data_IF_814067452939
#
_entry.id   IF_814067452939
#
_cell.length_a   1.000
_cell.length_b   1.000
_cell.length_c   1.000
_cell.angle_alpha   90.00
_cell.angle_beta   90.00
_cell.angle_gamma   90.00
#
_symmetry.space_group_name_H-M   'P 1'
#
loop_
_entity.id
_entity.type
_entity.pdbx_description
1 polymer ?
#
# COMPACT_ATOMS: atom_id res chain seq x y z
N UNK A 1 -24.29 -11.88 -3.32
CA UNK A 1 -24.21 -10.95 -4.45
C UNK A 1 -22.98 -10.96 -5.23
N UNK A 2 -23.06 -11.12 -6.95
CA UNK A 2 -22.09 -10.87 -7.56
C UNK A 2 -21.79 -9.76 -7.98
N UNK A 3 -20.68 -9.23 -8.28
CA UNK A 3 -20.07 -7.73 -8.43
C UNK A 3 -19.39 -7.99 -10.06
N UNK A 4 -19.46 -6.77 -10.99
CA UNK A 4 -18.49 -6.60 -12.31
C UNK A 4 -18.13 -5.80 -11.97
N UNK A 5 -16.59 -6.33 -11.28
CA UNK A 5 -15.25 -5.62 -11.62
C UNK A 5 -14.16 -6.09 -12.64
N UNK A 6 -14.47 -5.76 -14.05
CA UNK A 6 -14.01 -6.56 -15.35
C UNK A 6 -13.29 -5.40 -15.36
N UNK A 7 -13.54 -4.15 -15.46
CA UNK A 7 -12.36 -2.95 -15.53
C UNK A 7 -11.32 -3.60 -14.67
N UNK A 8 -10.25 -3.35 -15.85
CA UNK A 8 -8.59 -3.17 -14.82
C UNK A 8 -8.04 -1.57 -14.67
N UNK A 9 -9.15 -0.52 -14.51
CA UNK A 9 -8.87 1.01 -14.27
C UNK A 9 -9.57 1.17 -12.81
N UNK A 10 -10.55 0.93 -13.25
CA UNK A 10 -11.90 1.11 -12.09
C UNK A 10 -12.19 0.55 -11.05
N UNK A 11 -12.21 0.84 -9.96
CA UNK A 11 -13.02 -0.03 -8.38
C UNK A 11 -15.10 0.41 -8.47
N UNK A 12 -15.14 -1.19 -8.61
CA UNK A 12 -16.41 -0.85 -7.91
C UNK A 12 -17.11 -0.79 -6.77
N UNK A 13 -17.30 0.24 -6.09
CA UNK A 13 -17.32 0.48 -4.27
C UNK A 13 -18.71 0.02 -4.28
N UNK A 14 -18.76 -0.79 -2.60
CA UNK A 14 -20.09 -1.19 -2.50
C UNK A 14 -19.96 -0.38 -0.82
N UNK A 15 -21.95 -0.29 -0.85
CA UNK A 15 -22.11 -0.34 0.49
C UNK A 15 -22.58 -1.28 1.53
N UNK A 16 -21.86 -1.93 2.53
CA UNK A 16 -22.42 -3.09 2.72
C UNK A 16 -23.46 -3.32 3.58
N UNK A 17 -23.95 -1.74 4.04
CA UNK A 17 -25.54 -1.56 4.86
C UNK A 17 -26.33 -2.04 3.87
N UNK A 18 -26.58 -1.34 2.44
CA UNK A 18 -27.69 -1.62 1.46
C UNK A 18 -27.19 -2.81 0.89
N UNK A 19 -25.74 -3.24 0.69
CA UNK A 19 -25.63 -4.60 -0.52
C UNK A 19 -25.72 -3.59 -1.85
N UNK A 20 -25.47 -2.42 -1.47
CA UNK A 20 -25.55 -1.85 -3.35
C UNK A 20 -24.29 -1.54 -3.79
N UNK A 21 -24.07 -1.03 -4.85
CA UNK A 21 -22.69 -0.21 -5.42
C UNK A 21 -22.89 1.21 -5.36
N UNK A 22 -21.98 2.04 -4.93
CA UNK A 22 -22.10 3.61 -5.01
C UNK A 22 -20.93 4.16 -5.92
N UNK A 23 -21.35 5.33 -6.62
CA UNK A 23 -20.57 5.84 -7.35
C UNK A 23 -19.98 7.06 -6.65
N UNK A 24 -18.48 6.89 -6.93
CA UNK A 24 -17.84 7.73 -6.44
C UNK A 24 -16.94 8.36 -6.97
N UNK A 25 -17.15 9.51 -7.03
CA UNK A 25 -16.17 10.10 -8.00
C UNK A 25 -14.13 10.32 -7.43
N UNK A 26 -13.70 10.09 -8.72
CA UNK A 26 -11.80 9.71 -8.46
C UNK A 26 -11.82 11.03 -7.69
N UNK A 27 -10.93 10.67 -6.61
CA UNK A 27 -10.15 11.30 -5.46
C UNK A 27 -10.97 12.26 -4.75
N UNK A 28 -12.68 11.65 -4.73
CA UNK A 28 -13.33 12.32 -3.12
C UNK A 28 -12.56 12.21 -2.01
N UNK A 29 -12.40 13.01 -1.73
CA UNK A 29 -11.72 13.10 0.31
C UNK A 29 -12.78 13.13 1.26
N UNK A 30 -14.12 12.72 0.62
CA UNK A 30 -15.92 12.99 1.41
C UNK A 30 -16.33 11.96 0.89
N UNK A 31 -16.26 10.86 0.28
CA UNK A 31 -17.11 9.55 0.21
C UNK A 31 -16.68 8.65 1.13
N UNK A 32 -17.56 8.63 2.46
CA UNK A 32 -17.07 7.82 3.43
C UNK A 32 -18.41 6.64 3.28
N UNK A 33 -19.41 6.73 2.25
CA UNK A 33 -20.60 6.02 2.52
C UNK A 33 -20.63 4.37 1.83
N UNK A 34 -19.15 4.34 1.27
CA UNK A 34 -18.71 3.27 0.86
C UNK A 34 -17.80 2.25 2.00
N UNK A 35 -17.88 1.11 1.50
CA UNK A 35 -17.19 0.26 2.41
C UNK A 35 -15.92 -0.61 2.20
N UNK A 36 -16.33 -0.95 1.12
CA UNK A 36 -15.17 -1.78 0.51
C UNK A 36 -15.67 -2.07 -1.20
N UNK A 37 -14.40 -2.12 -2.05
CA UNK A 37 -14.52 -1.88 -3.15
C UNK A 37 -13.56 -3.05 -4.32
N UNK A 38 -13.79 -3.18 -5.38
CA UNK A 38 -13.52 -4.62 -5.95
C UNK A 38 -13.19 -3.97 -7.59
N UNK A 39 -11.83 -4.34 -7.78
CA UNK A 39 -11.20 -3.95 -9.24
C UNK A 39 -10.11 -5.23 -9.57
N UNK A 40 -11.21 -5.92 -10.60
CA UNK A 40 -10.22 -7.58 -10.90
C UNK A 40 -10.54 -8.91 -9.73
N UNK A 41 -9.47 -9.27 -9.29
CA UNK A 41 -9.52 -9.58 -7.87
C UNK A 41 -8.62 -8.39 -7.07
N UNK A 42 -8.52 -7.28 -7.08
CA UNK A 42 -8.36 -7.12 -5.98
C UNK A 42 -9.46 -5.88 -5.28
N UNK A 43 -8.96 -6.39 -3.64
CA UNK A 43 -10.22 -5.90 -2.65
C UNK A 43 -9.51 -4.49 -2.08
N UNK A 44 -10.37 -3.57 -1.69
CA UNK A 44 -9.84 -2.41 -0.69
C UNK A 44 -11.06 -2.54 0.03
N UNK A 45 -10.81 -1.09 1.37
CA UNK A 45 -11.83 -0.78 2.67
C UNK A 45 -11.79 0.86 2.39
N UNK A 46 -12.53 1.66 2.70
CA UNK A 46 -13.06 2.80 2.93
C UNK A 46 -12.33 3.28 4.09
N UNK A 47 -10.71 2.71 4.11
CA UNK A 47 -9.82 3.26 5.19
C UNK A 47 -8.49 3.33 5.13
N UNK A 48 -7.86 4.64 6.09
CA UNK A 48 -6.54 4.98 5.39
C UNK A 48 -6.51 4.97 4.26
N UNK A 49 -5.52 4.63 3.30
CA UNK A 49 -5.24 4.74 1.87
C UNK A 49 -5.98 4.99 0.90
N UNK A 50 -6.71 4.08 1.23
CA UNK A 50 -8.02 3.76 -0.07
C UNK A 50 -9.08 4.92 -0.12
N UNK A 51 -9.38 5.42 0.79
CA UNK A 51 -10.35 6.33 1.10
C UNK A 51 -10.62 7.13 2.45
N UNK A 52 -11.55 8.05 2.45
CA UNK A 52 -11.98 8.78 3.71
C UNK A 52 -12.38 8.35 4.56
N UNK A 53 -13.28 7.02 4.97
CA UNK A 53 -13.95 6.66 5.71
C UNK A 53 -12.79 6.06 6.83
N UNK A 54 -12.82 5.04 7.54
CA UNK A 54 -12.50 4.71 9.39
C UNK A 54 -13.13 3.12 9.20
N UNK A 55 -13.11 2.98 8.01
CA UNK A 55 -13.16 1.37 7.85
C UNK A 55 -12.26 0.41 8.18
N UNK A 56 -12.03 -0.58 8.43
CA UNK A 56 -10.33 -1.88 8.68
C UNK A 56 -11.43 -3.54 8.87
N UNK A 57 -10.56 -3.92 8.57
CA UNK A 57 -10.71 -5.24 8.41
C UNK A 57 -9.97 -6.42 9.30
N UNK A 58 -10.30 -7.49 9.28
CA UNK A 58 -9.36 -8.61 10.46
C UNK A 58 -9.57 -9.52 9.98
N UNK A 59 -8.58 -10.89 9.58
CA UNK A 59 -8.67 -12.13 9.59
C UNK A 59 -9.56 -12.99 10.44
N UNK A 60 -10.42 -13.05 10.46
CA UNK A 60 -11.22 -13.85 11.51
C UNK A 60 -11.48 -15.89 12.03
N UNK A 61 -11.98 -16.12 10.35
CA UNK A 61 -10.92 -17.78 9.90
C UNK A 61 -10.17 -17.67 9.00
N UNK A 62 -8.78 -18.01 8.98
CA UNK A 62 -7.67 -18.56 8.14
C UNK A 62 -7.61 -19.27 6.86
N UNK A 63 -8.86 -20.40 7.56
CA UNK A 63 -8.99 -21.41 6.46
C UNK A 63 -7.49 -22.75 6.68
N UNK A 64 -6.59 -22.72 7.46
CA UNK A 64 -5.59 -23.34 7.76
C UNK A 64 -5.48 -24.44 7.01
N UNK A 65 -6.89 -25.33 7.08
CA UNK A 65 -7.01 -26.77 6.22
C UNK A 65 -6.64 -26.97 5.04
N UNK A 66 -6.98 -25.36 3.95
CA UNK A 66 -6.38 -25.37 2.94
C UNK A 66 -4.92 -25.24 2.77
N UNK A 67 -4.51 -25.04 3.38
CA UNK A 67 -2.67 -25.11 3.07
C UNK A 67 -1.82 -26.40 4.06
N UNK A 68 -0.93 -26.60 3.49
CA UNK A 68 0.17 -27.42 4.33
C UNK A 68 1.11 -26.99 5.28
N UNK A 69 1.76 -27.40 5.76
CA UNK A 69 2.45 -26.85 7.14
C UNK A 69 3.92 -25.69 6.28
N UNK A 70 3.72 -25.77 4.79
CA UNK A 70 4.25 -24.74 4.25
C UNK A 70 4.00 -23.80 3.73
N UNK A 71 2.41 -23.49 4.22
CA UNK A 71 1.44 -22.23 3.41
C UNK A 71 1.35 -22.65 2.20
N UNK A 72 1.31 -23.95 1.74
CA UNK A 72 1.71 -24.46 0.24
C UNK A 72 -0.14 -24.22 -0.38
N UNK A 73 -0.54 -24.54 -0.83
CA UNK A 73 -1.87 -24.80 -1.20
C UNK A 73 -2.79 -26.21 -1.65
N UNK A 74 -3.09 -26.43 -0.82
CA UNK A 74 -3.57 -28.37 -0.93
C UNK A 74 -4.33 -28.53 -2.06
N UNK A 75 -4.37 -28.39 -3.27
CA UNK A 75 -5.32 -28.33 -4.19
C UNK A 75 -6.42 -29.38 -4.22
N UNK A 76 -6.15 -29.99 -3.79
CA UNK A 76 -8.12 -31.16 -3.60
C UNK A 76 -8.78 -30.53 -2.51
N UNK A 77 -8.30 -29.62 -1.40
CA UNK A 77 -9.23 -28.70 -0.85
C UNK A 77 -9.64 -27.56 -1.53
N UNK A 78 -9.31 -27.21 -1.75
CA UNK A 78 -9.75 -25.78 -3.16
C UNK A 78 -10.05 -26.17 -4.12
N UNK A 79 -10.30 -27.44 -4.89
CA UNK A 79 -11.46 -27.92 -5.50
C UNK A 79 -12.83 -29.20 -5.20
N UNK A 80 -12.54 -29.47 -4.12
CA UNK A 80 -13.62 -30.07 -3.60
C UNK A 80 -14.44 -29.44 -2.59
N UNK A 81 -14.12 -27.77 -2.16
CA UNK A 81 -14.76 -26.79 -1.60
C UNK A 81 -15.60 -26.20 -2.33
N UNK A 82 -17.01 -25.47 -2.02
CA UNK A 82 -18.22 -25.01 -2.40
C UNK A 82 -18.45 -24.25 -1.36
N UNK A 83 -18.65 -22.77 -1.71
CA UNK A 83 -19.92 -21.91 -1.14
C UNK A 83 -20.76 -22.49 -0.35
N UNK A 84 -21.36 -23.60 -0.39
CA UNK A 84 -22.62 -24.25 0.27
C UNK A 84 -21.77 -24.75 1.82
N UNK A 85 -20.41 -25.81 1.17
CA UNK A 85 -19.55 -26.42 2.35
C UNK A 85 -19.20 -25.38 3.25
N UNK A 86 -18.36 -24.33 2.80
CA UNK A 86 -17.60 -23.14 3.57
C UNK A 86 -18.84 -22.19 3.82
N UNK A 87 -19.84 -22.54 4.40
CA UNK A 87 -20.53 -21.30 4.56
C UNK A 87 -20.90 -21.23 6.19
N UNK A 88 -21.04 -22.59 6.82
CA UNK A 88 -21.18 -22.61 8.63
C UNK A 88 -19.55 -21.97 8.83
N UNK A 89 -18.29 -21.65 8.14
CA UNK A 89 -17.31 -21.41 8.82
C UNK A 89 -18.00 -19.60 8.91
N UNK A 90 -18.30 -19.30 8.03
CA UNK A 90 -18.91 -17.17 7.92
C UNK A 90 -20.03 -17.32 9.02
N UNK A 91 -20.88 -18.58 9.82
CA UNK A 91 -22.12 -18.35 10.54
C UNK A 91 -21.45 -18.89 11.60
N UNK A 92 -20.33 -19.41 11.95
CA UNK A 92 -19.28 -19.65 13.17
C UNK A 92 -19.72 -18.41 14.12
N UNK A 93 -19.84 -18.50 15.43
CA UNK A 93 -19.23 -17.38 16.45
C UNK A 93 -17.76 -17.04 16.08
N UNK A 94 -17.74 -15.85 15.89
CA UNK A 94 -16.34 -14.56 15.75
C UNK A 94 -16.20 -14.26 17.03
N UNK A 95 -14.90 -14.80 17.50
CA UNK A 95 -14.12 -14.49 18.74
C UNK A 95 -13.53 -12.86 18.04
N UNK A 96 -13.86 -12.35 19.35
CA UNK A 96 -13.26 -10.57 19.23
C UNK A 96 -11.83 -10.54 18.66
N UNK A 97 -11.23 -9.80 17.72
CA UNK A 97 -10.33 -9.46 17.08
C UNK A 97 -9.14 -8.32 18.28
N UNK A 98 -7.87 -8.75 18.42
CA UNK A 98 -7.27 -7.79 19.21
C UNK A 98 -6.91 -6.66 18.56
N UNK A 99 -6.64 -5.68 19.18
CA UNK A 99 -6.71 -4.52 18.72
C UNK A 99 -5.66 -4.14 17.71
N UNK A 100 -4.13 -4.89 17.54
CA UNK A 100 -3.76 -4.99 16.36
C UNK A 100 -4.09 -5.85 15.13
N UNK A 101 -4.89 -6.69 15.39
CA UNK A 101 -5.70 -7.63 14.29
C UNK A 101 -6.51 -6.81 12.93
N UNK A 102 -6.67 -5.31 13.78
CA UNK A 102 -7.17 -4.76 12.54
C UNK A 102 -6.85 -3.73 11.54
N UNK A 103 -6.63 -4.26 10.21
CA UNK A 103 -6.13 -3.60 9.47
C UNK A 103 -6.61 -2.53 8.58
N UNK A 104 -6.48 -1.14 8.59
CA UNK A 104 -6.78 -0.20 7.46
C UNK A 104 -5.38 -0.35 6.53
N UNK A 105 -6.31 -0.51 5.15
CA UNK A 105 -5.50 0.10 3.83
C UNK A 105 -4.37 1.27 3.95
N UNK A 106 -3.02 0.71 3.55
CA UNK A 106 -1.62 1.78 4.00
C UNK A 106 -1.09 1.56 2.87
N UNK A 107 -0.29 2.44 2.62
CA UNK A 107 0.48 2.73 1.52
C UNK A 107 1.65 2.05 1.47
N UNK A 108 2.11 1.18 1.11
CA UNK A 108 3.31 0.31 0.26
C UNK A 108 4.42 1.10 -0.52
N UNK A 109 5.08 1.00 0.06
CA UNK A 109 6.24 2.00 -0.81
C UNK A 109 7.74 0.98 -0.67
N UNK A 110 8.67 1.16 -1.92
CA UNK A 110 9.80 0.66 -1.97
C UNK A 110 10.90 1.26 -1.07
N UNK A 111 10.28 2.75 -0.73
CA UNK A 111 11.07 3.89 0.29
C UNK A 111 11.11 3.70 0.98
N UNK A 112 11.33 2.21 1.76
CA UNK A 112 11.47 1.57 3.35
C UNK A 112 12.92 1.38 3.19
N UNK A 113 13.05 0.67 4.30
CA UNK A 113 14.29 -0.17 5.16
C UNK A 113 13.34 -1.44 5.18
N UNK A 114 14.34 -2.09 6.16
CA UNK A 114 14.20 -3.46 6.81
C UNK A 114 13.68 -3.64 8.08
N UNK A 115 13.59 -3.04 8.80
CA UNK A 115 12.75 -3.19 10.28
C UNK A 115 12.25 -2.00 10.65
N UNK A 116 12.07 -1.62 11.87
CA UNK A 116 11.35 -0.18 12.24
C UNK A 116 12.38 0.57 12.85
N UNK A 117 13.70 -0.36 13.19
CA UNK A 117 15.04 0.42 13.58
C UNK A 117 15.81 0.53 12.43
N UNK A 118 15.93 0.13 11.47
CA UNK A 118 16.49 0.45 9.78
C UNK A 118 15.71 0.19 9.20
N UNK A 119 15.07 1.97 8.75
CA UNK A 119 13.91 2.61 7.99
C UNK A 119 14.70 2.93 6.98
N UNK A 120 16.02 2.59 6.28
CA UNK A 120 16.62 2.29 5.07
C UNK A 120 17.55 3.68 4.70
N UNK A 121 17.03 4.76 4.78
CA UNK A 121 17.69 6.33 4.96
C UNK A 121 17.45 6.85 6.05
N UNK A 122 16.52 5.98 7.40
CA UNK A 122 17.41 6.84 8.53
C UNK A 122 17.38 4.93 9.16
N UNK A 123 18.34 5.69 10.69
CA UNK A 123 18.15 4.74 12.02
C UNK A 123 17.62 4.87 12.89
N UNK A 124 17.04 3.88 13.37
CA UNK A 124 16.12 4.55 15.13
C UNK A 124 16.70 3.66 15.59
N UNK A 125 17.05 4.73 17.08
CA UNK A 125 17.23 3.66 18.56
C UNK A 125 16.38 4.36 19.43
N UNK A 126 15.82 2.59 19.42
CA UNK A 126 14.77 2.46 20.33
C UNK A 126 15.40 3.32 21.96
N UNK A 127 16.36 3.14 22.13
CA UNK A 127 16.80 3.28 23.37
C UNK A 127 16.74 4.77 24.05
N UNK A 128 16.96 6.00 23.24
CA UNK A 128 16.65 6.77 23.25
C UNK A 128 16.38 7.34 22.57
N UNK A 129 15.64 7.22 21.61
CA UNK A 129 14.18 7.86 20.46
C UNK A 129 14.65 8.78 19.50
N UNK A 130 15.96 8.55 18.98
CA UNK A 130 16.67 9.30 18.03
C UNK A 130 16.73 8.53 17.05
N UNK A 131 16.42 9.28 15.93
CA UNK A 131 16.67 8.85 15.00
C UNK A 131 18.05 9.67 13.41
N UNK A 132 18.79 8.42 12.92
CA UNK A 132 20.06 8.99 12.25
C UNK A 132 19.91 9.49 10.85
N UNK A 133 20.54 9.57 9.86
CA UNK A 133 20.64 9.33 8.75
C UNK A 133 21.56 8.62 8.33
N UNK A 134 20.73 7.60 7.13
CA UNK A 134 21.79 6.74 6.93
C UNK A 134 22.07 6.83 5.34
N UNK A 135 23.45 7.35 5.33
CA UNK A 135 23.87 8.00 3.76
C UNK A 135 24.21 6.54 2.82
N UNK A 136 24.60 5.66 3.86
CA UNK A 136 24.81 4.47 2.94
C UNK A 136 24.08 3.68 2.34
N UNK A 137 22.56 4.05 2.35
CA UNK A 137 21.46 3.77 1.43
C UNK A 137 21.10 4.62 0.77
N UNK A 138 21.03 4.32 -0.61
CA UNK A 138 19.82 4.88 -1.58
C UNK A 138 19.79 4.56 -2.29
N UNK A 139 18.66 5.41 -3.54
CA UNK A 139 17.48 4.63 -4.36
C UNK A 139 17.61 5.59 -5.72
N UNK A 140 17.14 5.18 -6.55
CA UNK A 140 16.77 5.75 -7.58
C UNK A 140 15.42 5.55 -7.85
N UNK A 141 14.53 7.24 -8.35
CA UNK A 141 13.81 7.64 -8.20
C UNK A 141 13.46 8.07 -10.41
N UNK A 142 12.31 8.41 -10.16
CA UNK A 142 11.70 8.60 -11.41
C UNK A 142 10.50 9.50 -11.24
N UNK A 143 10.49 10.96 -11.75
CA UNK A 143 9.76 11.95 -11.58
C UNK A 143 8.48 12.09 -11.51
N UNK A 144 7.70 12.75 -10.78
CA UNK A 144 6.02 12.49 -10.76
C UNK A 144 5.41 12.89 -12.36
N UNK A 145 6.46 13.59 -13.40
CA UNK A 145 5.85 13.42 -14.78
C UNK A 145 6.20 12.46 -15.58
N UNK A 146 7.46 11.55 -14.93
CA UNK A 146 7.86 10.21 -15.67
C UNK A 146 8.62 10.47 -16.66
N UNK A 147 9.55 11.62 -16.65
CA UNK A 147 10.38 11.67 -17.57
C UNK A 147 11.79 12.11 -17.36
N UNK A 148 12.31 11.93 -15.83
CA UNK A 148 13.38 12.13 -15.27
C UNK A 148 13.84 11.41 -13.83
N UNK A 149 14.71 11.62 -13.86
CA UNK A 149 15.27 10.80 -12.83
C UNK A 149 16.51 11.32 -11.79
N UNK A 150 16.21 10.66 -10.78
CA UNK A 150 17.55 10.85 -9.76
C UNK A 150 17.94 9.93 -9.38
N UNK A 151 18.95 10.01 -8.97
CA UNK A 151 19.58 9.11 -7.14
C UNK A 151 19.81 9.87 -6.06
N UNK A 152 18.75 9.50 -5.01
CA UNK A 152 18.79 9.79 -3.88
C UNK A 152 19.66 9.02 -2.88
N UNK A 153 20.13 9.95 -1.66
CA UNK A 153 20.16 9.72 -0.22
C UNK A 153 19.65 10.31 0.75
N UNK A 154 19.71 10.54 1.73
CA UNK A 154 19.89 10.98 3.53
C UNK A 154 21.10 11.32 3.87
N UNK A 155 22.01 12.72 3.76
CA UNK A 155 22.81 13.23 4.35
C UNK A 155 22.58 13.33 5.91
N UNK A 156 21.41 14.39 6.38
CA UNK A 156 21.11 15.01 7.56
C UNK A 156 19.76 14.63 8.41
N UNK A 157 19.76 14.23 9.28
CA UNK A 157 18.97 13.80 10.15
C UNK A 157 18.90 14.88 11.34
N UNK A 158 17.90 15.48 12.11
CA UNK A 158 17.79 16.00 13.41
C UNK A 158 16.50 15.74 13.42
N UNK A 159 16.19 14.33 14.30
CA UNK A 159 15.02 14.44 15.20
C UNK A 159 14.98 13.04 16.17
N UNK A 160 14.31 13.89 17.36
CA UNK A 160 14.52 13.13 18.52
C UNK A 160 12.41 12.70 18.67
N UNK A 161 11.87 11.86 18.40
CA UNK A 161 10.74 11.25 18.12
C UNK A 161 10.01 11.36 19.80
N UNK A 162 11.13 11.38 21.29
CA UNK A 162 10.76 11.65 22.05
C UNK A 162 10.49 13.30 22.78
N UNK A 163 11.13 14.29 22.24
CA UNK A 163 11.31 15.46 22.60
C UNK A 163 10.28 15.90 22.27
N UNK A 164 9.15 15.73 21.32
CA UNK A 164 8.10 16.29 20.71
C UNK A 164 8.04 17.55 19.98
N UNK A 165 9.91 17.95 19.60
CA UNK A 165 9.75 19.28 18.70
C UNK A 165 9.97 19.05 17.44
N UNK A 166 9.63 17.67 16.69
CA UNK A 166 9.13 16.83 15.13
C UNK A 166 10.56 16.84 14.62
N UNK A 167 10.86 16.91 13.28
CA UNK A 167 11.93 16.78 12.52
C UNK A 167 12.42 18.38 12.54
N UNK A 168 13.49 18.38 12.98
CA UNK A 168 14.29 19.95 13.65
C UNK A 168 14.98 20.17 12.22
N UNK A 169 15.98 18.89 11.42
CA UNK A 169 16.21 19.03 10.05
C UNK A 169 16.25 18.08 9.27
N UNK A 170 16.58 18.02 8.28
CA UNK A 170 16.61 16.95 7.17
C UNK A 170 16.97 17.32 5.89
N UNK A 171 18.76 16.26 5.19
CA UNK A 171 18.66 16.86 3.95
C UNK A 171 18.71 15.62 3.23
N UNK A 172 18.20 15.71 2.07
CA UNK A 172 18.56 14.86 0.66
C UNK A 172 19.88 15.43 0.08
N UNK A 173 20.44 14.46 -0.19
CA UNK A 173 21.00 14.79 -1.64
C UNK A 173 20.79 13.84 -2.65
N UNK A 174 20.59 14.53 -3.71
CA UNK A 174 20.46 14.27 -5.61
C UNK A 174 21.26 14.68 -6.50
N UNK A 175 21.64 13.45 -7.44
CA UNK A 175 21.93 13.15 -8.96
C UNK A 175 21.03 13.01 -9.61
N UNK A 176 20.99 13.93 -10.51
CA UNK A 176 19.97 14.52 -11.28
C UNK A 176 20.24 13.62 -12.75
N UNK A 177 19.39 12.84 -13.34
CA UNK A 177 19.06 12.87 -14.57
C UNK A 177 18.09 13.53 -15.25
N UNK A 178 18.37 14.72 -16.22
CA UNK A 178 16.46 15.51 -16.26
C UNK A 178 16.33 14.80 -17.89
N UNK A 179 15.09 14.96 -18.36
CA UNK A 179 14.47 14.91 -19.61
C UNK A 179 15.02 14.42 -20.47
N UNK A 180 15.24 13.51 -20.98
CA UNK A 180 16.15 12.76 -22.22
C UNK A 180 17.28 12.60 -22.90
N UNK A 181 17.87 13.01 -21.04
CA UNK A 181 19.23 12.95 -20.79
C UNK A 181 19.68 11.42 -20.41
N UNK A 182 20.77 10.84 -21.18
CA UNK A 182 21.22 8.94 -20.74
C UNK A 182 21.94 9.13 -19.41
N UNK A 183 22.36 10.03 -18.89
CA UNK A 183 23.11 10.11 -18.00
C UNK A 183 22.86 11.41 -16.82
N UNK A 184 23.62 11.11 -15.18
CA UNK A 184 23.18 11.96 -14.27
C UNK A 184 24.39 13.44 -14.67
N UNK A 185 23.59 14.02 -15.15
CA UNK A 185 24.38 16.00 -15.44
C UNK A 185 23.85 17.34 -14.39
N UNK A 186 22.81 16.66 -13.72
CA UNK A 186 22.44 17.89 -12.24
C UNK A 186 22.92 17.72 -11.29
N UNK A 187 22.49 18.19 -9.90
CA UNK A 187 22.72 18.04 -8.44
C UNK A 187 21.27 18.76 -8.46
N UNK A 188 20.44 18.41 -6.70
CA UNK A 188 19.41 19.42 -5.78
C UNK A 188 19.36 18.22 -4.41
N UNK A 189 19.00 19.89 -3.52
CA UNK A 189 18.79 19.28 -2.28
C UNK A 189 17.88 19.51 -1.67
N UNK A 190 17.04 18.41 -1.51
CA UNK A 190 15.58 18.79 -0.04
C UNK A 190 15.69 18.35 1.13
N UNK A 191 16.09 19.68 1.67
CA UNK A 191 16.03 20.17 3.03
C UNK A 191 14.85 21.42 3.76
N UNK A 192 15.11 21.02 4.92
CA UNK A 192 13.76 21.42 5.52
C UNK A 192 13.60 21.04 6.96
N UNK A 193 12.58 21.49 7.64
CA UNK A 193 12.33 21.05 8.87
C UNK A 193 10.48 20.17 8.88
N UNK A 194 9.77 19.59 10.03
CA UNK A 194 8.49 19.50 10.00
C UNK A 194 8.46 19.49 11.33
N UNK A 195 7.12 20.34 11.49
CA UNK A 195 6.80 20.43 12.41
C UNK A 195 6.48 19.72 13.85
N UNK A 196 6.02 19.94 15.06
CA UNK A 196 5.82 19.20 15.98
C UNK A 196 4.67 18.30 15.57
N UNK A 197 3.54 19.36 15.02
CA UNK A 197 2.19 18.57 14.82
C UNK A 197 1.90 17.64 13.72
N UNK A 198 3.75 17.36 13.04
CA UNK A 198 3.36 16.75 11.74
C UNK A 198 3.45 17.44 10.58
N UNK A 199 3.26 16.59 9.22
CA UNK A 199 2.92 16.94 8.00
C UNK A 199 3.94 16.62 7.34
N UNK A 200 3.40 16.53 5.94
CA UNK A 200 4.40 16.53 4.58
C UNK A 200 4.72 17.71 3.80
N UNK A 201 6.08 17.45 3.15
CA UNK A 201 6.66 18.65 2.32
C UNK A 201 7.46 17.78 1.19
N UNK A 202 6.64 18.55 -0.46
CA UNK A 202 6.80 17.79 -1.18
C UNK A 202 7.47 18.90 -2.08
N UNK A 203 8.41 17.89 -2.75
CA UNK A 203 9.88 18.69 -4.18
C UNK A 203 9.79 18.01 -5.26
N UNK A 204 10.10 18.92 -5.75
CA UNK A 204 10.37 18.55 -7.34
C UNK A 204 11.91 18.82 -7.38
N UNK A 205 12.74 17.57 -7.90
CA UNK A 205 13.87 17.49 -8.12
C UNK A 205 14.22 18.35 -9.15
N UNK A 206 13.49 18.15 -10.13
CA UNK A 206 14.16 19.36 -11.53
C UNK A 206 13.97 20.70 -11.54
N UNK A 207 13.12 21.07 -10.31
CA UNK A 207 13.04 22.43 -9.98
C UNK A 207 14.02 22.82 -9.03
N UNK A 208 14.45 21.61 -8.24
CA UNK A 208 14.81 21.89 -6.90
C UNK A 208 14.34 22.90 -5.84
N UNK A 209 13.16 22.11 -5.77
CA UNK A 209 12.17 23.10 -5.04
C UNK A 209 11.17 22.00 -4.10
N UNK A 210 10.73 23.09 -3.03
CA UNK A 210 9.53 22.32 -2.33
C UNK A 210 8.12 23.14 -3.25
N UNK A 211 7.33 22.18 -3.41
CA UNK A 211 6.09 22.48 -4.19
C UNK A 211 5.00 22.02 -3.38
N UNK A 212 3.55 22.30 -3.92
CA UNK A 212 2.62 21.72 -3.12
C UNK A 212 2.69 20.42 -3.46
N UNK A 213 1.78 19.88 -2.40
CA UNK A 213 1.80 18.01 -2.83
C UNK A 213 0.22 17.96 -3.59
N UNK A 214 -0.05 18.40 -4.50
CA UNK A 214 -0.96 17.95 -4.98
C UNK A 214 -0.50 18.11 -6.77
N UNK A 215 -0.82 17.15 -8.16
CA UNK A 215 -0.71 17.39 -9.47
C UNK A 215 0.63 16.58 -9.39
N UNK A 216 1.38 16.55 -10.68
CA UNK A 216 2.51 15.60 -11.36
C UNK A 216 3.76 16.33 -10.74
N UNK A 217 3.46 17.47 -10.30
CA UNK A 217 4.91 18.41 -10.28
C UNK A 217 6.01 18.10 -9.25
N UNK A 218 5.32 17.64 -8.74
CA UNK A 218 6.11 16.65 -7.15
C UNK A 218 6.63 15.75 -7.28
N UNK A 219 8.05 15.15 -7.13
CA UNK A 219 8.59 13.99 -7.04
C UNK A 219 8.65 12.69 -5.81
N UNK A 220 9.41 13.30 -5.02
CA UNK A 220 9.30 13.06 -3.21
C UNK A 220 8.16 13.80 -2.10
N UNK A 221 7.91 12.79 -1.55
CA UNK A 221 7.22 13.54 -0.28
C UNK A 221 7.93 12.83 0.79
N UNK A 222 8.12 13.82 1.59
CA UNK A 222 8.46 13.27 2.73
C UNK A 222 7.73 13.88 4.01
N UNK A 223 7.19 12.63 4.76
CA UNK A 223 5.79 12.97 5.95
C UNK A 223 6.14 12.39 7.46
N UNK A 224 6.05 12.92 8.41
CA UNK A 224 5.54 12.58 9.66
C UNK A 224 4.55 12.50 10.19
N UNK A 225 3.72 11.81 10.76
CA UNK A 225 2.64 11.75 11.42
C UNK A 225 2.33 10.69 12.36
N UNK A 226 2.10 11.21 13.71
CA UNK A 226 1.82 10.44 14.93
C UNK A 226 3.51 9.72 14.62
N UNK A 227 2.96 8.65 14.62
CA UNK A 227 4.86 7.36 14.69
C UNK A 227 5.09 7.48 13.44
N UNK A 228 4.64 7.59 12.48
CA UNK A 228 5.34 6.92 11.19
C UNK A 228 6.06 8.31 10.20
N UNK A 229 7.35 8.34 10.31
CA UNK A 229 7.88 8.69 9.20
C UNK A 229 8.51 7.76 8.02
N UNK A 230 7.98 8.95 6.55
CA UNK A 230 7.89 8.06 5.74
C UNK A 230 8.41 8.87 4.37
N UNK A 231 8.73 8.35 3.62
CA UNK A 231 8.74 8.77 2.27
C UNK A 231 7.65 8.20 1.41
N UNK A 232 7.16 8.85 0.14
CA UNK A 232 6.41 8.55 -0.94
C UNK A 232 6.90 8.97 -2.49
N UNK A 233 6.80 7.96 -3.25
CA UNK A 233 6.68 9.02 -4.75
C UNK A 233 5.66 9.56 -5.01
N UNK A 234 5.79 10.38 -6.71
CA UNK A 234 4.04 10.76 -7.08
C UNK A 234 3.58 9.76 -8.18
N UNK A 235 3.29 8.64 -7.68
CA UNK A 235 2.80 7.72 -8.42
C UNK A 235 1.95 6.35 -7.73
N UNK A 236 1.13 5.72 -8.51
CA UNK A 236 0.13 4.80 -7.89
C UNK A 236 -0.77 5.45 -6.77
N UNK A 237 -0.82 5.00 -5.75
CA UNK A 237 -1.79 5.25 -4.62
C UNK A 237 -1.53 6.64 -3.84
N UNK A 238 -0.13 7.32 -4.08
CA UNK A 238 0.19 8.41 -2.86
C UNK A 238 0.11 9.63 -3.84
N UNK A 239 -0.18 9.87 -5.10
CA UNK A 239 0.29 11.05 -5.92
C UNK A 239 -0.48 10.91 -7.72
N UNK A 240 -0.78 12.03 -8.09
CA UNK A 240 -1.13 11.74 -9.47
C UNK A 240 -0.64 11.45 -10.69
N UNK A 241 0.74 11.47 -10.77
CA UNK A 241 1.74 11.12 -11.50
C UNK A 241 2.06 9.95 -11.59
N UNK A 242 3.27 10.11 -12.59
CA UNK A 242 4.03 8.75 -12.52
C UNK A 242 5.57 8.19 -12.02
N UNK A 243 5.50 9.30 -11.20
CA UNK A 243 6.48 8.75 -10.20
C UNK A 243 6.52 7.22 -9.49
N UNK A 244 7.81 6.93 -9.14
CA UNK A 244 8.27 5.91 -9.25
C UNK A 244 9.81 5.37 -8.64
N UNK A 245 10.02 4.54 -7.60
CA UNK A 245 11.05 4.31 -6.99
C UNK A 245 11.49 2.21 -7.62
N UNK A 246 13.62 2.82 -7.22
CA UNK A 246 13.95 1.33 -7.35
C UNK A 246 15.06 1.48 -6.07
N UNK A 247 15.31 0.40 -5.35
CA UNK A 247 15.98 0.16 -4.32
C UNK A 247 15.72 -0.51 -3.07
N UNK A 248 16.37 -0.55 -1.96
CA UNK A 248 17.39 0.19 -1.49
C UNK A 248 18.50 -0.68 -2.14
N UNK A 249 19.70 0.34 -2.19
CA UNK A 249 20.94 0.00 -2.81
C UNK A 249 21.95 0.19 -1.64
N UNK A 250 23.07 -0.33 -1.56
CA UNK A 250 24.27 0.04 -0.87
C UNK A 250 24.62 1.23 -1.86
N UNK A 251 24.89 2.55 -1.00
CA UNK A 251 25.33 3.81 -1.86
C UNK A 251 26.72 3.33 -2.27
N UNK A 252 27.92 3.30 -2.03
CA UNK A 252 28.84 2.80 -2.45
C UNK A 252 28.60 1.82 -3.80
N UNK A 253 27.63 1.08 -3.54
CA UNK A 253 27.32 -0.10 -5.43
C UNK A 253 26.80 1.65 -5.93
N UNK A 254 25.57 2.33 -5.66
CA UNK A 254 24.70 2.95 -6.41
C UNK A 254 25.70 4.46 -7.22
N UNK A 255 26.61 4.48 -5.78
CA UNK A 255 27.60 6.06 -6.66
C UNK A 255 28.16 5.30 -7.75
N UNK A 256 28.23 4.33 -8.21
CA UNK A 256 29.26 3.63 -9.59
C UNK A 256 27.89 3.80 -10.78
N UNK A 257 26.63 3.83 -10.52
CA UNK A 257 25.80 4.11 -11.63
C UNK A 257 25.74 5.61 -12.20
N UNK A 258 26.02 5.86 -13.96
CA UNK A 258 26.39 6.98 -14.32
C UNK A 258 24.83 7.44 -15.02
N UNK A 259 23.52 6.52 -14.58
CA UNK A 259 22.26 6.73 -15.15
C UNK A 259 21.24 5.98 -14.26
N UNK A 260 19.93 6.48 -13.90
CA UNK A 260 19.24 6.10 -13.28
C UNK A 260 18.12 5.06 -14.35
N UNK A 261 18.79 4.96 -15.52
CA UNK A 261 17.57 4.27 -16.62
C UNK A 261 18.79 3.14 -17.15
N UNK A 262 19.96 3.15 -16.82
CA UNK A 262 20.96 1.89 -17.00
C UNK A 262 21.74 1.45 -16.02
N UNK A 263 22.36 0.08 -15.61
CA UNK A 263 23.11 -0.40 -14.79
C UNK A 263 24.55 -0.06 -15.60
N UNK A 264 25.44 -0.52 -14.59
CA UNK A 264 26.83 -0.23 -15.31
C UNK A 264 27.34 -1.46 -15.98
N UNK A 265 26.66 -2.32 -16.25
CA UNK A 265 26.81 -3.39 -17.73
C UNK A 265 25.68 -3.16 -18.60
N UNK A 266 25.19 -1.96 -18.31
CA UNK A 266 24.25 -1.85 -19.88
C UNK A 266 23.02 -2.40 -19.83
N UNK A 267 22.32 -2.91 -18.45
CA UNK A 267 20.95 -3.08 -18.81
C UNK A 267 19.97 -2.51 -17.98
N UNK A 268 18.80 -1.95 -19.42
CA UNK A 268 17.70 -1.34 -18.95
C UNK A 268 17.00 -1.33 -17.42
N UNK A 269 17.29 -0.37 -16.99
CA UNK A 269 15.97 -0.24 -15.28
C UNK A 269 14.81 0.35 -15.29
N UNK A 270 14.37 0.37 -16.14
CA UNK A 270 13.61 1.24 -16.47
C UNK A 270 11.60 0.43 -15.93
N UNK A 271 12.09 -1.00 -16.15
CA UNK A 271 10.85 -1.79 -16.10
C UNK A 271 11.24 -1.98 -14.93
N UNK A 272 12.05 -1.83 -13.46
CA UNK A 272 12.25 -2.26 -12.53
C UNK A 272 11.62 -1.03 -11.04
N UNK A 273 10.82 0.19 -11.87
CA UNK A 273 10.92 0.87 -10.94
C UNK A 273 9.16 0.72 -10.41
N UNK A 274 8.86 0.74 -9.17
CA UNK A 274 7.98 0.84 -8.34
C UNK A 274 6.76 1.95 -8.01
N UNK A 275 5.71 2.19 -8.26
CA UNK A 275 5.21 3.13 -7.80
C UNK A 275 4.93 2.55 -6.40
N UNK A 276 4.18 3.78 -5.37
CA UNK A 276 3.47 3.59 -4.40
C UNK A 276 2.20 2.74 -4.59
N UNK A 277 2.16 1.88 -3.45
CA UNK A 277 0.65 0.73 -3.43
C UNK A 277 -0.19 0.61 -2.48
N UNK A 278 -1.25 0.50 -2.60
CA UNK A 278 -2.38 0.09 -1.67
C UNK A 278 -1.98 -1.37 -0.80
N UNK A 279 -2.03 -1.98 0.31
CA UNK A 279 -2.29 -2.78 0.92
C UNK A 279 -2.94 -3.09 1.85
N UNK A 280 -3.76 -3.75 2.49
CA UNK A 280 -4.28 -3.49 3.38
C UNK A 280 -4.71 -5.15 3.65
N UNK A 281 -5.63 -5.68 5.01
CA UNK A 281 -6.41 -7.05 4.99
C UNK A 281 -6.11 -7.81 4.04
N UNK A 282 -6.87 -7.66 2.57
CA UNK A 282 -7.02 -8.52 1.65
C UNK A 282 -5.66 -9.01 0.73
N UNK A 283 -4.54 -7.95 1.00
CA UNK A 283 -3.73 -8.42 0.25
C UNK A 283 -2.43 -9.04 1.25
N UNK A 284 -2.72 -8.79 2.27
CA UNK A 284 -2.23 -9.41 3.20
C UNK A 284 -2.52 -10.64 3.79
N UNK A 285 -3.78 -10.97 3.66
CA UNK A 285 -4.51 -12.34 3.75
C UNK A 285 -5.11 -12.61 2.56
N UNK A 286 -4.58 -13.12 1.40
CA UNK A 286 -5.36 -12.91 -0.05
C UNK A 286 -6.76 -14.14 0.49
N UNK A 287 -7.76 -14.34 -0.51
CA UNK A 287 -8.90 -14.26 -0.04
C UNK A 287 -8.87 -15.77 -1.67
N UNK A 288 -7.95 -16.29 -1.96
CA UNK A 288 -7.69 -17.01 -3.38
C UNK A 288 -6.21 -17.88 -3.37
N UNK A 289 -6.10 -18.69 -4.27
CA UNK A 289 -4.70 -19.39 -4.56
C UNK A 289 -4.81 -19.39 -6.30
N UNK A 290 -3.79 -19.37 -6.85
CA UNK A 290 -3.96 -18.89 -8.40
C UNK A 290 -3.04 -20.40 -8.83
N UNK A 291 -3.65 -20.52 -10.26
CA UNK A 291 -2.75 -21.91 -10.61
C UNK A 291 -2.54 -23.03 -10.64
N UNK A 292 -4.37 -23.43 -9.55
CA UNK A 292 -3.95 -24.67 -9.19
C UNK A 292 -3.82 -25.68 -10.19
N UNK A 293 -3.53 -26.77 -10.07
CA UNK A 293 -3.53 -27.24 -11.16
C UNK A 293 -3.35 -26.95 -12.59
N UNK A 294 -2.17 -26.34 -12.91
CA UNK A 294 -1.88 -25.38 -14.10
C UNK A 294 -2.57 -24.90 -14.67
N UNK A 295 -4.08 -24.77 -14.41
CA UNK A 295 -4.92 -24.04 -15.23
C UNK A 295 -5.56 -22.73 -15.18
N UNK A 296 -4.49 -21.73 -14.84
CA UNK A 296 -4.79 -20.48 -14.62
C UNK A 296 -5.68 -19.39 -14.09
N UNK A 297 -6.19 -20.32 -13.34
CA UNK A 297 -7.60 -19.51 -12.44
C UNK A 297 -7.05 -18.99 -11.14
N UNK A 298 -8.35 -18.06 -10.53
CA UNK A 298 -8.19 -18.12 -9.38
C UNK A 298 -9.59 -19.10 -8.45
N UNK A 299 -8.63 -19.73 -7.26
CA UNK A 299 -9.80 -20.41 -6.46
C UNK A 299 -10.40 -19.76 -5.00
N UNK A 300 -11.76 -20.00 -4.24
CA UNK A 300 -11.57 -19.00 -3.31
C UNK A 300 -10.79 -20.11 -2.24
N UNK A 301 -10.10 -19.52 -1.10
CA UNK A 301 -10.17 -20.63 -0.07
C UNK A 301 -10.89 -20.09 1.17
N UNK A 302 -12.38 -19.44 0.49
CA UNK A 302 -13.24 -18.90 2.10
C UNK A 302 -12.72 -18.39 3.36
N UNK A 303 -11.71 -17.93 3.05
CA UNK A 303 -11.46 -17.24 4.27
C UNK A 303 -12.97 -16.10 4.69
N UNK A 304 -12.67 -16.16 6.38
CA UNK A 304 -13.45 -15.08 6.59
C UNK A 304 -12.66 -13.52 7.42
N UNK A 305 -13.33 -12.48 6.55
CA UNK A 305 -12.76 -11.60 7.31
C UNK A 305 -14.12 -10.62 8.19
N UNK A 306 -13.49 -10.31 8.85
CA UNK A 306 -14.60 -9.35 9.90
C UNK A 306 -14.12 -7.59 9.52
N UNK A 307 -14.89 -7.09 9.05
CA UNK A 307 -15.29 -5.50 8.17
C UNK A 307 -15.85 -4.63 9.29
N UNK A 308 -15.00 -4.06 9.92
CA UNK A 308 -15.50 -2.76 11.02
C UNK A 308 -16.09 -1.38 10.07
N UNK A 309 -16.91 -0.79 10.15
CA UNK A 309 -17.49 0.19 9.15
C UNK A 309 -17.27 1.63 9.51
N UNK A 310 -16.46 1.73 10.69
CA UNK A 310 -16.15 2.82 11.34
C UNK A 310 -15.11 2.41 12.66
N UNK A 311 -14.12 2.15 12.67
CA UNK A 311 -13.27 1.74 14.02
C UNK A 311 -13.21 3.12 15.29
N UNK A 312 -13.36 3.95 14.51
CA UNK A 312 -13.48 5.03 15.41
C UNK A 312 -15.00 5.35 16.20
N UNK A 313 -15.68 4.41 15.40
CA UNK A 313 -17.33 4.73 16.28
C UNK A 313 -17.45 2.69 17.22
N UNK A 314 -17.78 3.18 18.11
CA UNK A 314 -17.74 1.31 18.82
C UNK A 314 -19.29 0.84 18.41
N UNK A 315 -20.11 1.45 18.09
CA UNK A 315 -21.33 1.04 17.95
C UNK A 315 -21.57 0.99 16.03
N UNK A 316 -20.48 1.37 15.71
CA UNK A 316 -20.60 1.06 13.78
C UNK A 316 -20.62 -0.55 13.17
N UNK A 317 -21.39 -0.34 12.30
CA UNK A 317 -22.18 -2.05 12.40
C UNK A 317 -20.99 -2.77 11.67
N UNK A 318 -20.61 -4.11 12.19
CA UNK A 318 -19.29 -4.92 11.61
C UNK A 318 -20.02 -5.91 11.19
N UNK A 319 -19.22 -6.19 9.60
CA UNK A 319 -19.90 -7.57 8.65
C UNK A 319 -18.83 -8.72 8.64
N UNK A 320 -19.08 -10.00 8.71
CA UNK A 320 -18.49 -11.02 8.53
C UNK A 320 -18.92 -11.07 6.91
N UNK A 321 -17.51 -11.54 5.88
CA UNK A 321 -17.57 -11.72 4.70
C UNK A 321 -16.60 -13.13 4.05
N UNK A 322 -17.35 -13.43 3.05
CA UNK A 322 -16.51 -14.19 2.35
C UNK A 322 -16.47 -13.74 1.11
N UNK A 323 -15.45 -14.10 0.03
CA UNK A 323 -15.17 -13.94 -1.10
C UNK A 323 -15.25 -15.36 -1.86
N UNK A 324 -16.54 -15.51 -2.39
CA UNK A 324 -16.60 -16.96 -2.75
C UNK A 324 -16.51 -17.41 -4.12
N UNK A 325 -15.49 -16.60 -5.23
CA UNK A 325 -15.82 -16.93 -6.35
C UNK A 325 -15.17 -15.56 -7.20
N UNK A 326 -14.81 -15.90 -8.43
CA UNK A 326 -14.14 -14.31 -9.08
C UNK A 326 -15.11 -14.70 -10.56
N UNK A 327 -15.98 -15.41 -11.09
CA UNK A 327 -15.83 -15.61 -12.40
C UNK A 327 -17.50 -16.08 -12.21
N UNK A 328 -18.12 -15.12 -13.64
CA UNK A 328 -19.19 -15.28 -13.59
C UNK A 328 -19.51 -16.89 -13.78
N UNK A 329 -20.95 -16.98 -14.10
CA UNK A 329 -21.71 -18.20 -14.52
C UNK A 329 -21.16 -18.84 -15.93
N UNK A 330 -20.81 -17.69 -16.66
CA UNK A 330 -20.06 -18.32 -18.07
C UNK A 330 -18.94 -18.14 -18.15
N UNK A 331 -18.48 -18.19 -16.98
CA UNK A 331 -16.74 -18.08 -16.58
C UNK A 331 -15.73 -16.87 -17.06
N UNK A 332 -16.84 -15.97 -17.33
CA UNK A 332 -15.78 -14.25 -17.77
C UNK A 332 -15.15 -14.31 -15.77
N UNK A 333 -13.89 -13.52 -16.18
CA UNK A 333 -12.96 -13.42 -14.93
C UNK A 333 -13.59 -11.57 -14.70
N UNK A 334 -13.14 -11.61 -13.71
CA UNK A 334 -13.50 -10.47 -13.18
C UNK A 334 -15.20 -10.20 -12.49
N UNK A 335 -15.12 -11.03 -11.90
CA UNK A 335 -16.63 -11.36 -11.28
C UNK A 335 -16.89 -11.78 -9.90
N UNK A 336 -16.14 -11.04 -9.04
CA UNK A 336 -16.00 -11.40 -7.72
C UNK A 336 -17.30 -11.73 -6.75
N UNK A 337 -17.53 -12.78 -6.67
CA UNK A 337 -18.55 -13.09 -5.60
C UNK A 337 -18.75 -13.00 -4.19
N UNK A 338 -19.22 -12.23 -3.46
CA UNK A 338 -19.10 -12.36 -1.97
C UNK A 338 -20.70 -12.69 -1.51
N UNK A 339 -20.55 -13.36 0.09
CA UNK A 339 -21.85 -13.39 1.05
C UNK A 339 -20.93 -12.67 2.30
N UNK A 340 -21.93 -12.08 2.70
CA UNK A 340 -21.64 -11.63 4.29
C UNK A 340 -22.99 -11.37 5.15
N UNK A 341 -22.67 -11.38 6.55
CA UNK A 341 -23.61 -10.96 7.38
C UNK A 341 -22.95 -10.08 8.36
N UNK A 342 -24.34 -9.01 8.80
CA UNK A 342 -24.00 -8.21 9.90
C UNK A 342 -23.62 -9.40 11.22
N UNK A 343 -22.73 -8.53 12.09
CA UNK A 343 -21.68 -8.99 13.25
C UNK A 343 -22.02 -8.09 14.63
N UNK A 344 -23.12 -8.38 15.64
CA UNK A 344 -22.93 -7.26 16.46
C UNK A 344 -21.61 -7.04 17.48
N UNK A 345 -21.74 -6.12 17.53
CA UNK A 345 -20.55 -5.88 18.59
C UNK A 345 -20.26 -6.78 19.87
N UNK A 346 -19.20 -6.80 20.31
CA UNK A 346 -18.95 -7.57 21.88
C UNK A 346 -19.33 -6.25 22.63
N UNK A 347 -20.38 -6.66 23.54
CA UNK A 347 -20.80 -5.63 25.02
C UNK A 347 -19.43 -6.12 25.50
#
# INVERSE_FOLDING_TARGET
>A
MQIDATSSAEYVHLNLHTGQAVEVAAQSEVATEWHIAFRRFNVMLNGGTSGPGDVAGALVAAQDDFYDDNNTPITSRFTNATADSERPVLMAEIAEPGADDWIRDSVTTVLSGTSATDGGWYLYNPADGTMLPNPDRGWLLRSGEGNSYARMRMTELTFDTRSGRGVEHFRFEFDLQPAGVGQFTGQAAFEGLIPPGGGEVCFDFDADLIVACSGTDWDLKLGFLGRSFYLRSNGGVSGEGSGAAFGPFDWAQLATYTSATMDPGGTPLAGLYVPDSSSGVFSEHPWYAYNLAGQHRLWPNYRVYLVDTDRGDDAAPRYALQITGYYSDAGVSGHPRIRYRPVPATQ
#
